data_IF_177550963490
#
_entry.id   IF_177550963490
#
_cell.length_a   1.000
_cell.length_b   1.000
_cell.length_c   1.000
_cell.angle_alpha   90.00
_cell.angle_beta   90.00
_cell.angle_gamma   90.00
#
_symmetry.space_group_name_H-M   'P 1'
#
loop_
_entity.id
_entity.type
_entity.pdbx_description
1 polymer ?
#
# COMPACT_ATOMS: atom_id res chain seq x y z
N UNK A 1 22.95 15.93 0.39
CA UNK A 1 22.42 16.02 -1.04
C UNK A 1 21.81 14.98 -1.23
N UNK A 2 21.59 13.26 -0.38
CA UNK A 2 20.69 12.50 -0.71
C UNK A 2 19.38 12.83 0.23
N UNK A 3 19.47 13.45 1.41
CA UNK A 3 17.93 14.07 2.06
C UNK A 3 17.70 15.07 1.09
N UNK A 4 18.11 15.74 0.53
CA UNK A 4 16.95 16.64 -0.06
C UNK A 4 16.88 16.42 -1.55
N UNK A 5 17.37 15.77 -2.31
CA UNK A 5 16.77 14.51 -3.47
C UNK A 5 15.30 14.17 -3.15
N UNK A 6 15.49 13.17 -1.80
CA UNK A 6 14.63 12.63 -1.80
C UNK A 6 13.28 13.36 -1.28
N UNK A 7 13.92 14.27 -0.87
CA UNK A 7 12.24 15.25 -0.18
C UNK A 7 11.71 16.04 -1.58
N UNK A 8 13.56 16.17 -2.65
CA UNK A 8 12.17 17.30 -3.63
C UNK A 8 11.64 15.92 -4.71
N UNK A 9 11.79 15.14 -4.63
CA UNK A 9 10.83 13.79 -5.37
C UNK A 9 9.79 13.34 -5.13
N UNK A 10 9.92 13.44 -3.49
CA UNK A 10 8.54 13.24 -2.71
C UNK A 10 7.47 14.42 -2.72
N UNK A 11 8.06 15.61 -3.10
CA UNK A 11 7.26 16.88 -3.16
C UNK A 11 6.51 16.87 -4.35
N UNK A 12 8.11 16.60 -5.76
CA UNK A 12 6.88 16.44 -7.03
C UNK A 12 6.00 15.37 -7.14
N UNK A 13 5.77 14.32 -6.66
CA UNK A 13 5.60 12.88 -6.73
C UNK A 13 4.09 13.55 -6.60
N UNK A 14 4.33 13.87 -5.23
CA UNK A 14 3.21 14.82 -4.45
C UNK A 14 2.10 15.95 -5.50
N UNK A 15 3.11 16.47 -5.89
CA UNK A 15 2.15 17.50 -6.84
C UNK A 15 1.61 16.81 -7.82
N UNK A 16 2.16 16.15 -8.28
CA UNK A 16 1.79 15.45 -9.87
C UNK A 16 0.58 14.97 -9.58
N UNK A 17 0.28 14.18 -8.24
CA UNK A 17 -1.01 13.75 -7.77
C UNK A 17 -1.59 14.68 -7.51
N UNK A 18 -1.92 15.61 -7.05
CA UNK A 18 -2.92 16.88 -6.86
C UNK A 18 -3.15 17.44 -7.62
N UNK A 19 -2.11 17.54 -8.94
CA UNK A 19 -2.44 18.30 -10.19
C UNK A 19 -3.71 17.56 -10.81
N UNK A 20 -3.56 15.64 -10.52
CA UNK A 20 -4.99 15.23 -11.21
C UNK A 20 -6.07 14.94 -10.55
N UNK A 21 -5.93 15.84 -9.10
CA UNK A 21 -7.33 16.06 -8.37
C UNK A 21 -7.50 15.41 -6.73
N UNK A 22 -6.06 14.51 -6.55
CA UNK A 22 -5.91 14.00 -5.50
C UNK A 22 -6.11 14.85 -4.29
N UNK A 23 -6.39 14.27 -3.51
CA UNK A 23 -6.57 14.80 -1.99
C UNK A 23 -4.91 15.02 -1.25
N UNK A 24 -4.92 16.07 -0.30
CA UNK A 24 -3.57 16.71 -0.31
C UNK A 24 -2.82 15.65 0.48
N UNK A 25 -3.83 14.45 1.54
CA UNK A 25 -3.31 13.43 2.95
C UNK A 25 -3.18 12.55 1.82
N UNK A 26 -3.84 11.75 0.72
CA UNK A 26 -3.85 11.07 -0.23
C UNK A 26 -2.88 11.11 -1.36
N UNK A 27 -2.33 11.98 -1.72
CA UNK A 27 -1.75 12.21 -2.34
C UNK A 27 0.19 12.45 -1.89
N UNK A 28 -0.10 12.51 -0.13
CA UNK A 28 1.43 12.20 0.90
C UNK A 28 1.46 11.23 1.04
N UNK A 29 0.18 10.37 1.41
CA UNK A 29 0.57 9.07 1.39
C UNK A 29 1.09 7.95 0.62
N UNK A 30 0.41 8.28 -1.10
CA UNK A 30 0.92 7.95 -1.77
C UNK A 30 2.18 7.72 -2.89
N UNK A 31 2.62 9.34 -2.16
CA UNK A 31 4.16 9.94 -2.76
C UNK A 31 5.10 9.02 -1.38
N UNK A 32 4.88 8.79 -0.36
CA UNK A 32 5.33 8.40 0.90
C UNK A 32 5.43 6.72 0.52
N UNK A 33 4.44 6.11 0.35
CA UNK A 33 4.52 4.92 -0.51
C UNK A 33 5.52 4.11 -1.56
N UNK A 34 5.30 5.43 -3.12
CA UNK A 34 6.26 5.01 -4.09
C UNK A 34 7.80 5.44 -3.46
N UNK A 35 8.32 6.41 -2.91
CA UNK A 35 9.52 6.60 -2.81
C UNK A 35 10.31 5.85 -0.97
N UNK A 36 9.27 5.17 -0.69
CA UNK A 36 9.72 4.27 0.54
C UNK A 36 9.77 2.88 0.09
N UNK A 37 9.11 2.52 -1.09
CA UNK A 37 10.07 1.22 -2.33
C UNK A 37 10.92 1.49 -2.82
N UNK A 38 10.90 2.82 -3.85
CA UNK A 38 12.02 3.34 -4.52
C UNK A 38 13.57 2.84 -3.03
N UNK A 39 13.51 3.42 -2.37
CA UNK A 39 15.14 3.98 -1.13
C UNK A 39 14.88 2.20 -0.63
N UNK A 40 13.78 1.76 -1.20
CA UNK A 40 14.27 0.05 -0.61
C UNK A 40 15.03 -0.84 -1.62
N UNK A 41 15.23 -0.51 -2.58
CA UNK A 41 15.28 -0.77 -4.34
C UNK A 41 14.42 -1.97 -4.97
N UNK A 42 12.97 -1.56 -4.20
CA UNK A 42 11.69 -2.30 -5.02
C UNK A 42 11.13 -0.84 -5.92
N UNK A 43 12.08 -0.96 -7.12
CA UNK A 43 11.86 0.00 -8.34
C UNK A 43 10.18 -0.63 -9.12
N UNK A 44 9.98 -1.99 -8.93
CA UNK A 44 8.68 -1.96 -9.72
C UNK A 44 7.67 -1.62 -9.25
N UNK A 45 7.31 -0.89 -7.77
CA UNK A 45 6.44 -0.93 -6.82
C UNK A 45 7.03 1.12 -6.58
N UNK A 46 7.76 1.52 -7.12
CA UNK A 46 8.34 2.96 -6.75
C UNK A 46 7.89 3.77 -7.91
N UNK A 47 8.45 4.97 -7.50
CA UNK A 47 7.76 6.18 -8.31
C UNK A 47 7.99 5.83 -10.03
N UNK A 48 9.40 5.56 -10.48
CA UNK A 48 9.43 5.46 -11.77
C UNK A 48 8.81 4.37 -12.77
N UNK A 49 8.19 3.44 -11.96
CA UNK A 49 7.32 2.40 -12.32
C UNK A 49 5.87 2.60 -12.31
N UNK A 50 5.49 2.83 -10.98
CA UNK A 50 3.91 2.82 -10.44
C UNK A 50 3.61 4.24 -11.15
N UNK A 51 4.03 5.60 -10.70
CA UNK A 51 3.37 6.74 -11.12
C UNK A 51 2.76 7.15 -12.05
N UNK A 52 3.53 6.75 -13.24
CA UNK A 52 2.75 7.04 -14.49
C UNK A 52 1.41 6.06 -15.04
N UNK A 53 1.65 5.25 -13.98
CA UNK A 53 0.26 3.81 -14.80
C UNK A 53 -0.83 4.54 -13.83
N UNK A 54 -0.53 4.87 -12.39
CA UNK A 54 -1.65 5.66 -11.98
C UNK A 54 -2.44 6.71 -12.56
N UNK A 55 -1.26 8.05 -12.63
CA UNK A 55 -2.19 9.07 -13.80
C UNK A 55 -2.85 8.32 -14.31
N UNK A 56 -2.21 6.86 -15.09
CA UNK A 56 -3.14 6.79 -17.00
C UNK A 56 -4.50 5.97 -16.50
N UNK A 57 -4.38 5.74 -15.12
CA UNK A 57 -5.47 5.02 -14.47
C UNK A 57 -7.11 5.85 -13.91
N UNK A 58 -6.36 7.07 -13.27
CA UNK A 58 -7.17 8.32 -12.94
C UNK A 58 -7.67 9.04 -14.23
N UNK A 59 -6.87 9.33 -15.00
CA UNK A 59 -7.42 9.64 -16.88
C UNK A 59 -8.55 8.78 -17.43
N UNK A 60 -8.13 7.29 -17.17
CA UNK A 60 -9.17 6.54 -17.41
C UNK A 60 -10.55 6.03 -16.20
N UNK A 61 -10.95 7.00 -15.45
CA UNK A 61 -11.71 6.73 -14.55
C UNK A 61 -11.63 5.58 -13.55
N UNK A 62 -11.19 4.91 -13.28
CA UNK A 62 -10.54 3.85 -12.75
C UNK A 62 -10.76 3.83 -11.54
N UNK A 63 -9.38 5.00 -10.70
CA UNK A 63 -9.85 5.26 -9.55
C UNK A 63 -10.39 6.95 -9.24
N UNK A 64 -10.66 6.79 -8.16
CA UNK A 64 -11.66 7.86 -7.59
C UNK A 64 -10.48 8.84 -7.63
N UNK A 65 -10.41 9.99 -7.58
CA UNK A 65 -9.57 11.06 -6.97
C UNK A 65 -10.24 11.77 -5.77
N UNK A 66 -11.30 11.57 -5.82
CA UNK A 66 -12.20 12.22 -4.38
C UNK A 66 -12.98 11.05 -3.76
N UNK A 67 -12.21 10.08 -2.93
CA UNK A 67 -12.59 8.88 -2.38
C UNK A 67 -13.45 9.05 -0.66
N UNK A 68 -14.63 8.54 -1.04
CA UNK A 68 -15.50 8.83 0.57
C UNK A 68 -15.44 7.33 0.91
N UNK A 69 -13.90 7.71 1.96
CA UNK A 69 -13.52 6.57 2.36
C UNK A 69 -14.49 6.30 3.73
N UNK A 70 -15.24 5.02 3.61
CA UNK A 70 -15.80 4.81 4.88
C UNK A 70 -15.61 3.16 5.48
N UNK A 71 -15.67 3.20 6.80
CA UNK A 71 -15.74 1.98 7.91
C UNK A 71 -17.15 2.05 7.91
N UNK A 72 -17.05 0.25 7.08
CA UNK A 72 -18.36 -0.08 6.66
C UNK A 72 -18.73 -1.33 7.73
N UNK A 73 -17.69 -1.70 8.55
CA UNK A 73 -17.93 -2.67 10.27
C UNK A 73 -16.97 -2.13 10.86
N UNK A 74 -17.06 -1.96 12.05
CA UNK A 74 -16.37 -2.01 13.43
C UNK A 74 -16.68 -2.93 14.78
N UNK A 75 -15.62 -3.40 14.98
CA UNK A 75 -15.54 -4.17 16.16
C UNK A 75 -13.72 -3.38 17.06
N UNK A 76 -13.88 -4.08 18.50
CA UNK A 76 -12.70 -3.70 19.27
C UNK A 76 -11.32 -3.93 18.33
N UNK A 77 -10.95 -4.73 17.65
CA UNK A 77 -10.30 -6.04 17.34
C UNK A 77 -9.94 -5.93 15.75
N UNK A 78 -11.27 -5.32 14.93
CA UNK A 78 -11.65 -5.37 13.27
C UNK A 78 -11.89 -4.33 13.05
N UNK A 79 -11.55 -4.13 11.64
CA UNK A 79 -12.74 -2.87 10.62
C UNK A 79 -12.82 -3.47 9.34
N UNK A 80 -13.80 -3.42 8.75
CA UNK A 80 -13.84 -2.96 7.48
C UNK A 80 -14.23 -1.93 6.57
N UNK A 81 -13.13 -1.19 5.41
CA UNK A 81 -13.39 0.02 5.13
C UNK A 81 -13.69 -0.37 3.13
N UNK A 82 -15.00 0.54 3.43
CA UNK A 82 -14.80 0.73 1.73
C UNK A 82 -14.24 2.04 1.50
N UNK A 83 -12.79 1.26 0.12
CA UNK A 83 -12.12 2.88 -0.54
C UNK A 83 -12.68 3.89 -1.14
N UNK A 84 -13.66 3.35 -2.00
CA UNK A 84 -14.77 3.90 -2.93
C UNK A 84 -13.76 4.39 -4.26
N UNK A 85 -13.15 2.88 -4.53
CA UNK A 85 -12.06 2.95 -5.30
C UNK A 85 -10.60 4.10 -5.41
N UNK A 86 -10.31 4.45 -3.90
CA UNK A 86 -9.36 4.89 -3.85
C UNK A 86 -8.07 4.19 -4.53
N UNK A 87 -6.87 5.05 -4.98
CA UNK A 87 -5.68 4.41 -4.79
C UNK A 87 -5.38 3.10 -3.78
N UNK A 88 -4.88 2.27 -3.69
CA UNK A 88 -4.36 1.72 -2.58
C UNK A 88 -3.12 2.23 -2.01
N UNK A 89 -2.24 3.33 -2.32
CA UNK A 89 -1.59 3.71 -1.82
C UNK A 89 -2.15 4.98 -0.99
N UNK A 90 -3.10 5.62 -1.29
CA UNK A 90 -3.65 6.45 -0.82
C UNK A 90 -4.48 5.86 0.90
N UNK A 91 -5.27 4.55 0.50
CA UNK A 91 -5.71 4.14 1.81
C UNK A 91 -5.21 3.27 2.82
N UNK A 92 -4.03 2.29 1.94
CA UNK A 92 -3.32 1.42 3.16
C UNK A 92 -2.75 1.83 3.86
N UNK A 93 -2.05 3.29 4.04
CA UNK A 93 -1.48 3.88 5.24
C UNK A 93 -2.47 3.89 6.46
N UNK A 94 -3.61 4.13 6.08
CA UNK A 94 -5.29 4.46 6.88
C UNK A 94 -5.17 2.98 7.47
N UNK A 95 -5.60 2.22 6.85
CA UNK A 95 -5.89 1.15 6.98
C UNK A 95 -4.92 0.49 8.02
N UNK A 96 -3.87 0.29 7.82
CA UNK A 96 -2.28 0.08 8.60
C UNK A 96 -2.56 0.90 10.15
N UNK A 97 -2.88 2.27 9.53
CA UNK A 97 -2.75 3.02 11.10
C UNK A 97 -3.91 2.52 11.95
N UNK A 98 -5.10 2.00 11.44
CA UNK A 98 -6.37 1.84 12.26
C UNK A 98 -6.19 0.40 12.64
N UNK A 99 -5.20 -0.71 12.20
CA UNK A 99 -5.06 -1.67 12.75
C UNK A 99 -4.03 -1.64 13.79
N UNK A 100 -3.46 -0.40 14.03
CA UNK A 100 -2.49 -0.54 14.79
C UNK A 100 -2.73 -0.09 16.14
N UNK A 101 -3.55 1.37 15.59
CA UNK A 101 -4.91 2.06 17.09
C UNK A 101 -5.20 0.49 17.77
N UNK A 102 -6.05 -0.12 17.14
CA UNK A 102 -6.69 -1.12 17.47
C UNK A 102 -5.72 -2.04 18.26
N UNK A 103 -4.01 -2.55 17.79
CA UNK A 103 -3.69 -3.51 19.14
C UNK A 103 -2.67 -2.56 19.65
N UNK A 104 -2.89 -1.72 19.75
CA UNK A 104 -2.06 -0.91 20.95
C UNK A 104 -3.44 -1.00 22.10
N UNK A 105 -4.74 -1.00 21.92
CA UNK A 105 -5.35 -0.77 22.94
C UNK A 105 -5.96 -2.28 22.80
N UNK A 106 -6.03 -3.48 22.32
CA UNK A 106 -7.02 -4.83 22.45
C UNK A 106 -5.68 -5.80 22.27
N UNK A 107 -4.28 -5.69 21.81
CA UNK A 107 -3.22 -6.59 21.99
C UNK A 107 -3.73 -7.11 20.18
N UNK A 108 -4.54 -6.88 19.46
CA UNK A 108 -4.21 -7.30 18.01
C UNK A 108 -4.95 -6.03 17.22
N UNK A 109 -5.03 -5.80 16.12
CA UNK A 109 -5.95 -5.39 15.16
C UNK A 109 -5.32 -5.47 13.84
N UNK A 110 -6.80 -6.05 12.88
CA UNK A 110 -6.97 -6.30 11.41
C UNK A 110 -8.27 -5.33 10.75
N UNK A 111 -7.39 -4.65 9.79
CA UNK A 111 -8.41 -4.15 8.52
C UNK A 111 -8.60 -4.87 7.38
N UNK A 112 -9.90 -5.01 6.71
CA UNK A 112 -9.88 -5.11 5.57
C UNK A 112 -10.42 -4.07 4.88
N UNK A 113 -9.59 -4.22 3.49
CA UNK A 113 -10.33 -3.07 2.47
C UNK A 113 -11.23 -3.33 0.96
N UNK A 114 -11.99 -2.81 0.95
CA UNK A 114 -12.73 -3.35 -0.04
C UNK A 114 -12.52 -2.01 -1.22
N UNK A 115 -13.34 -2.52 -2.54
CA UNK A 115 -13.10 -1.46 -3.40
C UNK A 115 -11.79 -0.36 -3.53
N UNK A 116 -10.63 -0.69 -3.77
CA UNK A 116 -9.40 -0.02 -3.66
C UNK A 116 -8.43 -0.61 -4.62
N UNK A 117 -7.52 0.18 -5.14
CA UNK A 117 -6.54 -0.26 -6.36
C UNK A 117 -5.69 -0.80 -5.55
N UNK A 118 -4.48 -0.79 -6.29
CA UNK A 118 -3.35 -1.12 -6.10
C UNK A 118 -2.01 -0.42 -5.10
N UNK A 119 -2.00 -1.48 -4.27
CA UNK A 119 -1.13 -1.44 -3.01
C UNK A 119 0.56 -0.61 -3.01
N UNK A 120 1.12 -1.09 -4.39
CA UNK A 120 2.56 -0.78 -4.52
C UNK A 120 2.81 -2.44 -3.82
N UNK A 121 4.37 -1.93 -3.23
CA UNK A 121 4.51 -2.98 -2.22
C UNK A 121 4.44 -3.12 -0.91
N UNK A 122 3.55 -3.98 -0.78
CA UNK A 122 3.09 -4.39 1.02
C UNK A 122 4.05 -4.18 1.68
N UNK A 123 5.57 -4.61 1.61
CA UNK A 123 6.06 -3.91 2.61
C UNK A 123 6.27 -2.92 3.45
N UNK A 124 6.03 -1.49 2.15
CA UNK A 124 5.51 -0.30 3.22
C UNK A 124 4.68 -0.70 4.59
N UNK A 125 3.70 -1.25 4.33
CA UNK A 125 2.45 -0.70 5.52
C UNK A 125 2.80 -2.15 6.74
N UNK A 126 3.21 -3.25 6.53
CA UNK A 126 4.37 -3.74 7.71
C UNK A 126 4.57 -3.10 8.16
N UNK A 127 6.29 -2.43 7.67
CA UNK A 127 7.20 -1.51 8.33
C UNK A 127 6.74 -0.32 9.30
N UNK A 128 4.80 -0.04 8.87
CA UNK A 128 4.62 1.10 10.13
C UNK A 128 4.06 0.46 11.13
N UNK A 129 3.78 -0.98 11.41
CA UNK A 129 3.86 -1.69 12.54
C UNK A 129 5.18 -2.01 13.18
N UNK A 130 5.80 -2.28 12.40
CA UNK A 130 7.17 -2.89 13.29
C UNK A 130 7.77 -1.68 13.80
N UNK A 131 7.98 -0.34 12.97
CA UNK A 131 8.59 0.99 14.08
C UNK A 131 7.39 1.56 15.06
N UNK A 132 6.12 0.87 15.44
CA UNK A 132 5.38 0.95 16.57
C UNK A 132 5.67 -0.11 17.59
N UNK A 133 6.76 -1.02 17.29
CA UNK A 133 7.06 -1.90 18.09
C UNK A 133 5.95 -3.23 17.96
N UNK A 134 5.88 -3.96 16.70
CA UNK A 134 4.33 -4.57 16.32
C UNK A 134 5.10 -5.49 15.30
N UNK A 135 4.66 -6.98 15.20
CA UNK A 135 4.50 -7.54 14.16
C UNK A 135 3.25 -7.10 13.07
N UNK A 136 3.66 -6.95 11.51
CA UNK A 136 2.95 -6.27 10.70
C UNK A 136 2.40 -7.41 9.58
N UNK A 137 1.68 -7.27 9.70
CA UNK A 137 0.80 -8.32 7.84
C UNK A 137 0.03 -7.55 6.89
N UNK A 138 0.46 -7.87 5.82
CA UNK A 138 0.00 -7.17 4.62
C UNK A 138 -0.53 -8.20 3.46
N UNK A 139 -1.65 -8.46 3.36
CA UNK A 139 -2.03 -9.67 1.94
C UNK A 139 -3.01 -8.73 1.04
N UNK A 140 -2.92 -9.06 -0.04
CA UNK A 140 -3.48 -8.26 -1.33
C UNK A 140 -3.57 -9.15 -2.05
N UNK A 141 -4.79 -9.50 -2.87
CA UNK A 141 -5.45 -9.90 -3.87
C UNK A 141 -4.74 -9.23 -5.08
N UNK A 142 -4.22 -9.65 -6.12
CA UNK A 142 -4.22 -9.19 -7.25
C UNK A 142 -5.30 -9.53 -8.61
N UNK A 143 -5.94 -8.87 -9.81
CA UNK A 143 -6.25 -9.41 -10.85
C UNK A 143 -6.20 -10.75 -11.51
N UNK A 144 -7.24 -11.59 -11.44
CA UNK A 144 -6.59 -12.74 -12.55
C UNK A 144 -6.08 -12.53 -13.52
N UNK A 145 -5.48 -13.20 -14.47
CA UNK A 145 -4.81 -13.26 -15.38
C UNK A 145 -3.23 -12.57 -15.82
N UNK A 146 -2.84 -12.70 -14.63
CA UNK A 146 -0.99 -11.69 -14.82
C UNK A 146 -0.31 -13.44 -14.71
N UNK A 147 -0.70 -14.58 -13.87
CA UNK A 147 0.50 -15.98 -14.18
C UNK A 147 -0.49 -17.31 -14.19
N UNK A 148 0.98 -17.79 -14.99
CA UNK A 148 0.36 -19.25 -15.15
C UNK A 148 -0.17 -20.38 -13.93
N UNK A 149 -0.74 -20.87 -13.78
CA UNK A 149 -0.98 -21.89 -12.70
C UNK A 149 -0.09 -23.10 -13.26
N UNK A 150 0.55 -24.07 -12.61
CA UNK A 150 1.47 -24.61 -12.66
C UNK A 150 1.03 -26.02 -13.83
N UNK A 151 1.52 -25.83 -15.06
CA UNK A 151 0.89 -27.14 -15.96
C UNK A 151 -0.41 -26.72 -16.86
N UNK A 152 -0.44 -25.30 -16.51
CA UNK A 152 -1.72 -24.51 -17.25
C UNK A 152 -0.87 -23.99 -18.44
N UNK A 153 -2.12 -23.32 -19.27
CA UNK A 153 -1.85 -22.90 -20.20
C UNK A 153 -2.38 -21.84 -20.69
N UNK A 154 -2.90 -21.08 -19.61
CA UNK A 154 -3.82 -19.90 -19.21
C UNK A 154 -3.48 -19.16 -18.29
N UNK A 155 -2.87 -17.91 -18.96
CA UNK A 155 -2.86 -16.69 -16.84
C UNK A 155 -4.45 -16.92 -16.12
N UNK A 156 -4.53 -17.53 -15.03
CA UNK A 156 -5.75 -17.42 -14.24
C UNK A 156 -5.23 -17.19 -12.74
N UNK A 157 -4.38 -16.81 -12.64
CA UNK A 157 -3.92 -16.21 -11.12
C UNK A 157 -3.35 -15.09 -11.15
N UNK A 158 -3.18 -14.41 -10.13
CA UNK A 158 -2.58 -13.43 -9.68
C UNK A 158 -1.58 -13.36 -9.35
N UNK A 159 -0.43 -12.25 -8.69
CA UNK A 159 0.77 -12.39 -8.22
C UNK A 159 0.35 -12.69 -6.27
N UNK A 160 -0.96 -12.25 -5.92
CA UNK A 160 -1.23 -12.41 -4.41
C UNK A 160 -0.20 -12.32 -3.87
N UNK A 161 0.30 -11.12 -3.05
CA UNK A 161 1.53 -10.78 -2.51
C UNK A 161 1.17 -10.98 -0.94
N UNK A 162 2.07 -10.91 -0.35
CA UNK A 162 2.06 -10.90 1.34
C UNK A 162 3.01 -10.62 1.40
N UNK A 163 3.12 -9.82 2.75
CA UNK A 163 4.58 -8.78 3.74
C UNK A 163 4.20 -9.46 4.97
N UNK A 164 5.29 -9.31 5.92
CA UNK A 164 5.37 -9.78 7.11
C UNK A 164 6.45 -8.76 7.42
N UNK A 165 6.87 -7.97 8.33
CA UNK A 165 7.39 -7.25 9.28
C UNK A 165 6.88 -7.67 10.88
N UNK A 166 8.38 -7.37 11.39
CA UNK A 166 9.07 -7.51 12.96
C UNK A 166 10.06 -6.73 13.64
N UNK A 167 9.68 -6.04 14.53
CA UNK A 167 10.82 -5.13 15.62
C UNK A 167 11.96 -6.07 15.55
N UNK A 168 13.41 -5.52 15.68
CA UNK A 168 14.25 -6.48 15.84
C UNK A 168 15.54 -5.02 16.79
N UNK A 169 15.92 -5.94 17.62
CA UNK A 169 16.65 -4.79 18.66
C UNK A 169 17.65 -3.80 17.91
N UNK A 170 18.72 -4.55 17.88
CA UNK A 170 19.71 -3.48 17.42
C UNK A 170 19.96 -3.34 15.49
N UNK A 171 19.18 -4.32 15.33
CA UNK A 171 19.48 -4.42 13.82
C UNK A 171 17.85 -4.10 13.06
N UNK A 172 17.90 -3.86 11.65
CA UNK A 172 17.29 -3.00 10.97
C UNK A 172 15.40 -4.57 11.49
N UNK A 173 13.99 -3.80 11.35
CA UNK A 173 13.00 -4.67 11.18
C UNK A 173 13.08 -5.95 10.20
N UNK A 174 12.86 -7.15 10.94
CA UNK A 174 12.86 -8.00 9.29
C UNK A 174 11.31 -8.04 8.57
N UNK A 175 11.79 -7.88 7.51
CA UNK A 175 10.94 -8.10 6.47
C UNK A 175 10.78 -8.69 5.16
N UNK A 176 9.54 -9.09 4.93
CA UNK A 176 9.45 -9.95 3.75
C UNK A 176 8.73 -9.61 3.49
N UNK A 177 8.56 -9.70 1.81
CA UNK A 177 7.42 -8.99 0.98
C UNK A 177 7.46 -10.04 -0.51
N UNK A 178 6.80 -10.41 -0.86
CA UNK A 178 7.27 -11.29 -1.78
C UNK A 178 5.76 -11.24 -2.65
N UNK A 179 5.56 -11.43 -3.68
CA UNK A 179 4.34 -12.32 -5.06
C UNK A 179 4.27 -13.98 -4.09
N UNK A 180 3.08 -14.67 -4.02
CA UNK A 180 3.02 -16.06 -3.96
C UNK A 180 2.84 -16.93 -5.01
N UNK A 181 2.65 -16.77 -6.07
CA UNK A 181 2.32 -16.53 -7.85
C UNK A 181 3.59 -16.34 -8.69
N UNK A 182 4.66 -17.08 -9.50
CA UNK A 182 5.39 -16.72 -10.41
C UNK A 182 5.15 -17.86 -11.19
#
# INVERSE_FOLDING_TARGET
MFNQLKYSVKTITKNILKNIGVSDDGASNSASVLIGNDLRGVESHGVSNGLRQYIKRYEDDIYNPHPKIKTIKETPTTAKIDGDNALGTEIGPIAMNLAIEKAQKYGMGSVSVVNTGHLAGCGHYVLQAAKKDMIGHCYTGSPAGQTLPTWGSEPILGTNPVAWAAPADEMPPFLFDIATSQ
#
